data_IF_582575647234
#
_entry.id   IF_582575647234
#
_cell.length_a   1.000
_cell.length_b   1.000
_cell.length_c   1.000
_cell.angle_alpha   90.00
_cell.angle_beta   90.00
_cell.angle_gamma   90.00
#
_symmetry.space_group_name_H-M   'P 1'
#
loop_
_entity.id
_entity.type
_entity.pdbx_description
1 polymer ?
#
# COMPACT_ATOMS: atom_id res chain seq x y z
N UNK A 1 13.20 15.96 22.76
CA UNK A 1 11.98 15.14 21.76
C UNK A 1 12.32 14.08 21.67
N UNK A 2 10.78 13.70 21.81
CA UNK A 2 10.78 11.90 21.34
C UNK A 2 10.68 12.08 19.76
N UNK A 3 11.41 11.58 19.22
CA UNK A 3 11.24 11.39 17.70
C UNK A 3 10.11 10.00 17.50
N UNK A 4 9.40 10.73 16.81
CA UNK A 4 8.04 10.01 16.36
C UNK A 4 8.51 9.04 15.42
N UNK A 5 8.68 7.79 15.66
CA UNK A 5 9.25 6.48 14.64
C UNK A 5 7.98 6.42 14.00
N UNK A 6 8.27 6.18 12.58
CA UNK A 6 7.12 6.17 11.71
C UNK A 6 7.30 4.82 11.63
N UNK A 7 6.73 3.72 12.05
CA UNK A 7 6.74 2.75 11.62
C UNK A 7 6.45 1.69 9.90
N UNK A 8 5.86 3.13 9.29
CA UNK A 8 5.53 2.18 7.90
C UNK A 8 6.94 2.40 6.84
N UNK A 9 8.25 3.15 7.61
CA UNK A 9 9.58 2.85 6.69
C UNK A 9 9.81 1.87 6.15
N UNK A 10 9.93 0.86 7.63
CA UNK A 10 10.52 -0.61 7.14
C UNK A 10 9.90 -1.32 5.82
N UNK A 11 8.16 -1.06 6.29
CA UNK A 11 7.97 -1.63 5.33
C UNK A 11 7.85 -1.02 3.68
N UNK A 12 8.56 0.23 3.55
CA UNK A 12 8.21 1.33 2.50
C UNK A 12 9.67 0.50 1.85
N UNK A 13 10.78 0.34 2.39
CA UNK A 13 12.34 -0.13 1.88
C UNK A 13 12.31 -1.32 1.49
N UNK A 14 11.53 -2.34 2.20
CA UNK A 14 11.12 -3.49 1.59
C UNK A 14 10.26 -3.80 0.69
N UNK A 15 9.39 -3.12 0.37
CA UNK A 15 8.59 -2.79 -0.43
C UNK A 15 9.65 -2.32 -2.03
N UNK A 16 10.21 -1.30 -1.74
CA UNK A 16 10.79 -0.87 -3.03
C UNK A 16 12.37 -1.83 -3.30
N UNK A 17 12.38 -2.48 -2.29
CA UNK A 17 13.75 -3.09 -3.51
C UNK A 17 12.81 -4.39 -3.99
N UNK A 18 12.01 -4.92 -3.50
CA UNK A 18 11.35 -5.70 -4.24
C UNK A 18 10.74 -5.77 -5.47
N UNK A 19 10.34 -4.53 -5.47
CA UNK A 19 9.17 -3.93 -6.68
C UNK A 19 10.10 -3.42 -8.07
N UNK A 20 11.29 -2.46 -7.48
CA UNK A 20 11.88 -2.33 -8.73
C UNK A 20 12.13 -2.18 -9.64
N UNK A 21 12.19 -4.02 -9.62
CA UNK A 21 12.63 -4.43 -10.90
C UNK A 21 11.41 -5.26 -11.76
N UNK A 22 10.48 -5.25 -10.97
CA UNK A 22 9.37 -6.08 -11.60
C UNK A 22 9.16 -5.38 -13.35
N UNK A 23 8.77 -6.22 -14.08
CA UNK A 23 8.34 -5.79 -15.25
C UNK A 23 6.95 -4.95 -15.59
N UNK A 24 5.53 -5.26 -14.68
CA UNK A 24 4.52 -4.23 -14.73
C UNK A 24 5.13 -3.27 -13.60
N UNK A 25 5.15 -3.66 -12.63
CA UNK A 25 4.69 -2.45 -11.50
C UNK A 25 6.23 -2.28 -11.04
N UNK A 26 7.48 -2.36 -12.01
CA UNK A 26 8.49 -2.19 -11.71
C UNK A 26 9.11 -0.38 -11.81
N UNK A 27 9.50 0.07 -11.05
CA UNK A 27 9.75 1.81 -10.78
C UNK A 27 10.59 2.04 -12.14
N UNK A 28 9.88 2.88 -13.14
CA UNK A 28 10.49 3.72 -14.09
C UNK A 28 10.64 5.13 -13.47
N UNK A 29 10.30 5.54 -12.91
CA UNK A 29 10.58 6.56 -11.70
C UNK A 29 10.33 7.00 -10.97
N UNK A 30 11.20 7.30 -10.04
CA UNK A 30 11.34 7.43 -8.73
C UNK A 30 10.89 8.68 -8.19
N UNK A 31 9.97 8.84 -7.38
CA UNK A 31 9.38 10.22 -6.83
C UNK A 31 9.05 10.27 -5.04
N UNK A 32 8.59 9.48 -4.53
CA UNK A 32 8.61 9.56 -3.34
C UNK A 32 9.15 8.01 -2.51
N UNK A 33 9.48 7.33 -1.72
CA UNK A 33 9.52 6.05 -0.76
C UNK A 33 10.02 6.16 0.72
N UNK A 34 8.88 7.02 1.07
CA UNK A 34 9.04 7.10 2.60
C UNK A 34 9.39 8.47 3.31
N UNK A 35 9.89 8.89 2.20
CA UNK A 35 10.89 10.56 2.16
C UNK A 35 9.54 11.30 2.65
N UNK A 36 9.91 12.06 4.22
CA UNK A 36 8.64 13.29 4.51
C UNK A 36 8.35 14.63 3.84
N UNK A 37 8.24 14.21 2.70
CA UNK A 37 8.06 15.47 1.84
C UNK A 37 6.34 15.73 1.68
N UNK A 38 5.87 16.75 2.30
CA UNK A 38 4.47 18.06 2.84
C UNK A 38 3.88 17.09 1.39
N UNK A 39 4.22 17.36 0.09
CA UNK A 39 3.54 17.27 -1.32
C UNK A 39 3.47 15.79 -1.97
N UNK A 40 4.39 15.07 -0.93
CA UNK A 40 3.82 13.58 -1.73
C UNK A 40 3.19 12.43 -1.04
N UNK A 41 2.78 11.38 -1.07
CA UNK A 41 2.40 10.26 -0.64
C UNK A 41 3.32 9.45 -0.10
N UNK A 42 2.87 8.22 0.93
CA UNK A 42 4.17 7.40 1.63
C UNK A 42 5.07 7.20 0.42
N UNK A 43 4.29 5.93 -0.86
CA UNK A 43 4.90 6.22 -2.17
C UNK A 43 4.15 6.63 -2.83
N UNK A 44 5.05 7.02 -4.25
CA UNK A 44 4.64 7.58 -5.13
C UNK A 44 5.57 7.60 -6.30
N UNK A 45 5.52 6.77 -7.10
CA UNK A 45 6.47 6.24 -8.33
C UNK A 45 5.68 5.90 -10.25
N UNK A 46 6.48 6.12 -11.19
CA UNK A 46 5.86 5.81 -12.69
C UNK A 46 6.28 4.50 -12.50
N UNK A 47 5.20 3.53 -13.17
CA UNK A 47 5.41 2.28 -12.63
C UNK A 47 5.61 2.13 -14.28
N UNK A 48 6.65 0.51 -14.73
CA UNK A 48 6.84 0.51 -16.57
C UNK A 48 5.56 0.39 -17.23
N UNK A 49 4.28 -0.31 -16.30
CA UNK A 49 3.05 -0.04 -17.55
C UNK A 49 2.62 1.14 -17.45
N UNK A 50 3.45 2.24 -17.25
CA UNK A 50 2.91 3.43 -17.49
C UNK A 50 2.11 3.99 -16.44
N UNK A 51 1.51 3.45 -15.36
CA UNK A 51 0.51 3.89 -13.94
C UNK A 51 1.04 4.71 -13.52
N UNK A 52 0.50 6.10 -12.69
CA UNK A 52 1.44 6.27 -11.93
C UNK A 52 0.88 6.01 -10.54
N UNK A 53 1.81 5.33 -9.76
CA UNK A 53 1.61 4.84 -8.25
C UNK A 53 1.31 5.57 -7.46
N UNK A 54 0.21 5.79 -6.67
CA UNK A 54 0.35 6.31 -5.53
C UNK A 54 -0.04 5.30 -4.43
N UNK A 55 0.80 4.99 -3.28
CA UNK A 55 0.37 4.57 -2.59
C UNK A 55 0.25 4.84 -1.01
N UNK A 56 -0.88 4.51 -0.13
CA UNK A 56 -0.74 4.68 1.00
C UNK A 56 -0.34 3.87 1.73
N UNK A 57 1.01 4.04 2.96
CA UNK A 57 1.44 3.17 3.90
C UNK A 57 0.86 2.74 5.01
N UNK A 58 0.69 1.29 5.48
CA UNK A 58 -0.01 0.96 6.88
C UNK A 58 0.43 -0.14 7.67
N UNK A 59 0.62 -0.19 8.76
CA UNK A 59 1.30 -1.37 9.28
C UNK A 59 0.25 -1.86 10.27
N UNK A 60 0.65 -3.13 11.21
CA UNK A 60 -0.32 -2.68 12.08
C UNK A 60 0.78 -2.98 13.78
N UNK A 61 1.85 -2.44 13.37
CA UNK A 61 3.27 -2.70 14.62
C UNK A 61 2.90 -1.78 15.30
N UNK A 62 2.28 -0.93 15.51
CA UNK A 62 1.60 0.32 16.80
C UNK A 62 0.85 -0.23 17.43
N UNK A 63 0.57 0.54 18.66
CA UNK A 63 -0.78 0.43 19.73
C UNK A 63 -1.90 1.13 19.01
N UNK A 64 -1.96 1.61 17.95
CA UNK A 64 -2.74 2.17 17.23
C UNK A 64 -3.45 1.36 16.28
N UNK A 65 -2.87 -0.02 15.88
CA UNK A 65 -3.08 -0.65 14.69
C UNK A 65 -4.50 -0.73 14.40
N UNK A 66 -5.49 -0.47 15.20
CA UNK A 66 -6.98 -0.86 14.93
C UNK A 66 -7.65 0.25 14.41
N UNK A 67 -6.83 1.52 14.94
CA UNK A 67 -7.40 2.77 13.87
C UNK A 67 -6.58 2.70 12.57
N UNK A 68 -5.49 2.37 12.17
CA UNK A 68 -5.20 2.13 10.77
C UNK A 68 -5.90 1.91 9.86
N UNK A 69 -6.94 0.85 9.87
CA UNK A 69 -8.14 0.43 8.90
C UNK A 69 -8.59 1.76 8.42
N UNK A 70 -9.19 2.27 9.40
CA UNK A 70 -9.97 3.56 9.23
C UNK A 70 -9.14 4.81 8.67
N UNK A 71 -7.91 5.14 8.91
CA UNK A 71 -6.76 6.06 9.06
C UNK A 71 -6.63 5.88 7.22
N UNK A 72 -6.32 4.27 6.47
CA UNK A 72 -6.70 4.46 5.43
C UNK A 72 -7.65 5.63 4.55
N UNK A 73 -8.55 4.95 4.46
CA UNK A 73 -9.70 5.93 3.63
C UNK A 73 -9.52 7.10 4.21
N UNK A 74 -9.27 7.89 4.88
CA UNK A 74 -9.18 9.40 4.97
C UNK A 74 -8.03 9.63 4.71
N UNK A 75 -6.75 9.37 4.56
CA UNK A 75 -5.15 9.44 3.90
C UNK A 75 -5.61 9.50 2.54
N UNK A 76 -6.16 8.27 1.67
CA UNK A 76 -6.42 8.37 0.31
C UNK A 76 -7.31 9.28 0.16
N UNK A 77 -8.58 9.99 0.41
CA UNK A 77 -9.18 10.89 0.10
C UNK A 77 -8.28 11.98 -0.03
N UNK A 78 -7.41 12.96 0.91
CA UNK A 78 -6.18 13.40 0.76
C UNK A 78 -5.84 13.26 -0.33
N UNK A 79 -4.97 12.18 -0.51
CA UNK A 79 -4.11 12.20 -1.60
C UNK A 79 -4.85 12.32 -3.21
N UNK A 80 -6.02 12.11 -3.01
CA UNK A 80 -6.82 12.24 -3.87
C UNK A 80 -7.20 13.73 -4.62
N UNK A 81 -7.18 14.46 -3.60
CA UNK A 81 -7.65 16.12 -3.58
C UNK A 81 -6.12 16.74 -3.65
N UNK A 82 -5.07 16.04 -3.65
CA UNK A 82 -3.82 16.59 -4.27
C UNK A 82 -3.69 17.15 -5.38
N UNK A 83 -3.29 18.10 -6.29
CA UNK A 83 -3.10 18.50 -7.36
C UNK A 83 -1.38 18.88 -7.77
N UNK A 84 -0.90 18.24 -8.09
CA UNK A 84 0.78 18.78 -8.58
C UNK A 84 0.77 18.52 -10.05
N UNK A 85 1.45 19.50 -10.80
CA UNK A 85 1.60 19.32 -12.08
C UNK A 85 2.13 17.70 -12.75
N UNK A 86 2.73 17.67 -11.65
CA UNK A 86 3.04 16.02 -12.15
C UNK A 86 1.85 14.71 -11.97
N UNK A 87 1.35 14.82 -11.13
CA UNK A 87 -0.14 14.13 -10.96
C UNK A 87 -0.69 14.55 -12.36
N UNK A 88 -1.55 15.80 -12.43
CA UNK A 88 -2.15 15.85 -13.69
C UNK A 88 -1.60 15.55 -14.85
N UNK A 89 -0.16 15.44 -15.36
CA UNK A 89 0.39 15.36 -16.16
C UNK A 89 -0.09 13.94 -16.64
N UNK A 90 -0.13 12.80 -15.37
CA UNK A 90 -0.68 11.57 -15.55
C UNK A 90 -2.00 10.89 -15.22
N UNK A 91 -3.15 12.04 -15.05
CA UNK A 91 -4.21 11.93 -14.74
C UNK A 91 -5.52 11.31 -15.39
N UNK A 92 -4.72 10.35 -16.58
CA UNK A 92 -5.73 9.63 -17.01
C UNK A 92 -4.64 7.90 -16.64
N UNK A 93 -3.60 7.84 -16.10
CA UNK A 93 -2.89 6.96 -15.86
C UNK A 93 -2.33 6.62 -14.50
N UNK A 94 -3.01 7.67 -13.48
CA UNK A 94 -3.03 7.76 -12.14
C UNK A 94 -3.92 7.06 -11.40
N UNK A 95 -3.00 6.12 -10.60
CA UNK A 95 -3.73 4.87 -9.50
C UNK A 95 -3.40 5.18 -8.35
N UNK A 96 -4.74 4.81 -7.29
CA UNK A 96 -3.78 4.72 -6.17
C UNK A 96 -4.07 3.40 -5.26
N UNK A 97 -3.29 2.66 -4.50
CA UNK A 97 -3.37 1.66 -4.16
C UNK A 97 -2.80 1.87 -2.25
N UNK A 98 -2.94 0.79 -1.90
CA UNK A 98 -2.72 1.16 -0.52
C UNK A 98 -1.75 0.01 -0.09
N UNK A 99 -0.36 0.25 0.66
CA UNK A 99 0.35 -1.13 0.66
C UNK A 99 0.39 -1.31 2.65
N UNK A 100 0.33 -2.58 2.72
CA UNK A 100 0.10 -3.35 4.24
C UNK A 100 1.17 -4.53 4.06
N UNK A 101 1.70 -4.84 5.35
CA UNK A 101 2.40 -6.04 5.86
C UNK A 101 0.87 -7.21 5.48
N UNK A 102 1.84 -8.47 4.85
CA UNK A 102 1.31 -9.75 5.05
C UNK A 102 1.98 -10.37 6.78
N UNK A 103 2.57 -10.36 6.77
CA UNK A 103 3.63 -10.88 8.65
C UNK A 103 2.84 -10.76 9.35
N UNK A 104 2.88 -11.18 10.37
CA UNK A 104 2.55 -10.50 12.27
C UNK A 104 3.12 -9.56 12.69
N UNK A 105 3.04 -8.65 13.61
CA UNK A 105 3.85 -7.67 14.17
C UNK A 105 5.34 -8.20 14.98
N UNK A 106 6.41 -7.51 14.49
CA UNK A 106 7.83 -8.20 14.82
C UNK A 106 7.79 -6.96 16.31
N UNK A 107 7.85 -6.09 16.43
CA UNK A 107 8.08 -5.24 17.40
C UNK A 107 7.53 -5.29 18.83
N UNK A 108 6.80 -5.97 18.60
CA UNK A 108 6.06 -6.56 20.06
C UNK A 108 5.47 -5.32 20.97
N UNK A 109 5.41 -4.26 19.89
CA UNK A 109 4.58 -3.14 20.34
C UNK A 109 2.66 -2.62 20.02
N UNK A 110 2.61 -3.88 19.31
CA UNK A 110 1.51 -3.91 18.17
C UNK A 110 0.27 -4.23 19.46
N UNK A 111 -1.00 -3.92 19.43
CA UNK A 111 -2.04 -4.56 20.42
C UNK A 111 -3.01 -5.36 19.52
N UNK A 112 -2.57 -6.18 18.91
CA UNK A 112 -2.52 -7.53 18.07
C UNK A 112 -1.12 -8.36 17.50
N UNK A 113 -1.99 -9.88 17.91
CA UNK A 113 -1.03 -10.69 16.91
C UNK A 113 -1.55 -11.44 15.79
N UNK A 114 -2.23 -10.98 14.90
CA UNK A 114 -3.13 -11.49 13.60
C UNK A 114 -1.94 -10.63 12.94
N UNK A 115 -2.08 -11.84 12.02
CA UNK A 115 -1.27 -11.47 10.48
C UNK A 115 -1.72 -10.19 9.79
N UNK A 116 -0.91 -9.15 9.06
CA UNK A 116 -1.70 -7.97 9.00
C UNK A 116 -2.28 -8.60 7.60
N UNK A 117 -2.31 -9.01 6.70
CA UNK A 117 -3.26 -9.50 5.94
C UNK A 117 -4.63 -10.02 6.33
N UNK A 118 -4.74 -10.42 7.51
CA UNK A 118 -5.98 -10.90 7.96
C UNK A 118 -6.72 -10.29 8.79
N UNK A 119 -5.76 -9.18 9.46
CA UNK A 119 -5.76 -8.15 10.50
C UNK A 119 -6.98 -6.74 9.19
N UNK A 120 -6.18 -6.63 7.86
CA UNK A 120 -6.79 -5.59 7.16
C UNK A 120 -8.04 -5.87 6.69
N UNK A 121 -8.21 -7.30 5.89
CA UNK A 121 -9.06 -7.74 5.44
C UNK A 121 -10.30 -8.31 6.68
N UNK A 122 -10.54 -8.43 7.47
CA UNK A 122 -11.50 -9.00 8.43
C UNK A 122 -11.53 -7.26 8.92
N UNK A 123 -10.66 -6.11 9.20
CA UNK A 123 -11.56 -4.52 9.58
C UNK A 123 -11.96 -4.04 8.11
N UNK A 124 -11.92 -4.32 7.13
CA UNK A 124 -12.46 -4.05 5.54
C UNK A 124 -14.04 -4.81 5.59
N UNK A 125 -13.85 -6.07 5.68
CA UNK A 125 -14.80 -6.61 5.79
C UNK A 125 -16.46 -5.73 6.81
N UNK A 126 -15.95 -5.24 7.71
CA UNK A 126 -17.13 -4.59 8.18
C UNK A 126 -17.72 -3.29 8.05
N UNK A 127 -16.95 -3.67 6.59
CA UNK A 127 -17.88 -2.21 5.76
C UNK A 127 -18.80 -3.24 4.58
N UNK A 128 -19.94 -2.64 4.77
CA UNK A 128 -20.74 -3.19 3.44
C UNK A 128 -19.77 -3.39 2.01
N UNK A 129 -19.80 -4.28 1.44
CA UNK A 129 -19.31 -4.43 0.11
C UNK A 129 -19.81 -3.44 -0.59
N UNK A 130 -20.90 -3.28 -0.93
CA UNK A 130 -21.09 -2.25 -1.73
C UNK A 130 -20.60 -0.95 -1.82
N UNK A 131 -20.55 -0.59 -0.57
CA UNK A 131 -19.74 0.75 -0.38
C UNK A 131 -18.37 0.99 -0.44
N UNK A 132 -17.80 -0.03 0.15
CA UNK A 132 -16.23 -0.70 -0.05
C UNK A 132 -15.97 -0.73 -1.59
N UNK A 133 -16.36 -1.26 -2.70
CA UNK A 133 -16.15 -1.32 -3.88
C UNK A 133 -16.76 0.24 -4.54
N UNK A 134 -17.82 1.00 -4.37
CA UNK A 134 -17.92 2.50 -4.33
C UNK A 134 -16.97 3.64 -4.12
N UNK A 135 -16.41 3.54 -2.95
CA UNK A 135 -14.91 3.82 -2.42
C UNK A 135 -13.92 3.68 -3.33
N UNK A 136 -13.45 2.44 -3.37
CA UNK A 136 -12.50 2.40 -5.01
C UNK A 136 -12.76 3.61 -6.08
N UNK A 137 -13.91 3.30 -6.73
CA UNK A 137 -14.28 3.72 -7.81
C UNK A 137 -13.99 5.42 -7.31
N UNK A 138 -14.71 5.63 -6.66
CA UNK A 138 -14.30 7.33 -5.70
C UNK A 138 -13.00 7.89 -6.29
N UNK A 139 -12.00 6.99 -5.72
CA UNK A 139 -10.60 7.34 -5.29
C UNK A 139 -9.99 7.04 -6.20
N UNK A 140 -10.21 6.16 -7.56
CA UNK A 140 -9.56 5.49 -8.44
C UNK A 140 -8.45 3.93 -7.57
N UNK A 141 -9.15 4.16 -6.88
CA UNK A 141 -8.16 2.98 -5.72
C UNK A 141 -7.89 1.77 -6.11
N UNK A 142 -7.36 1.22 -7.05
CA UNK A 142 -7.02 -0.36 -7.37
C UNK A 142 -6.24 -1.67 -7.27
N UNK A 143 -5.49 -0.97 -6.03
CA UNK A 143 -4.15 -2.29 -6.04
C UNK A 143 -4.27 -2.52 -4.89
N UNK A 144 -4.29 -3.52 -3.79
CA UNK A 144 -3.36 -3.81 -2.48
C UNK A 144 -2.43 -4.21 -2.87
N UNK A 145 -1.30 -3.90 -1.98
CA UNK A 145 -0.12 -4.37 -2.12
C UNK A 145 0.13 -4.91 -0.92
N UNK A 146 0.84 -6.34 -0.81
CA UNK A 146 0.63 -6.76 0.50
C UNK A 146 2.17 -7.80 0.71
N UNK A 147 2.83 -7.08 1.29
CA UNK A 147 4.24 -7.49 1.33
C UNK A 147 4.88 -8.46 2.33
N UNK A 148 5.15 -9.84 2.23
CA UNK A 148 5.91 -10.80 3.22
C UNK A 148 7.07 -10.43 3.26
N UNK A 149 7.64 -9.94 4.37
CA UNK A 149 9.11 -9.94 5.16
C UNK A 149 10.00 -11.44 4.95
N UNK A 150 8.69 -12.38 5.56
CA UNK A 150 9.01 -13.50 5.98
C UNK A 150 9.45 -14.17 4.76
N UNK A 151 8.56 -14.23 3.81
CA UNK A 151 8.44 -14.91 2.38
C UNK A 151 9.35 -14.51 1.50
N UNK A 152 9.47 -13.18 1.47
CA UNK A 152 10.08 -12.04 0.54
C UNK A 152 9.28 -11.99 -0.35
N UNK A 153 7.72 -11.79 -0.34
CA UNK A 153 7.61 -11.48 -1.67
C UNK A 153 6.44 -10.19 -1.07
N UNK A 154 5.97 -9.77 -2.58
CA UNK A 154 4.92 -8.78 -2.22
C UNK A 154 4.06 -9.47 -3.73
N UNK A 155 2.72 -9.37 -2.90
CA UNK A 155 1.27 -9.74 -3.34
C UNK A 155 0.40 -8.64 -3.84
N UNK A 156 0.18 -8.74 -5.27
CA UNK A 156 -0.52 -7.77 -5.72
C UNK A 156 -2.09 -7.97 -5.95
N UNK A 157 -3.12 -7.28 -5.42
CA UNK A 157 -4.24 -7.98 -5.45
C UNK A 157 -5.03 -6.65 -6.04
N UNK A 158 -6.37 -6.93 -6.43
CA UNK A 158 -7.41 -5.81 -7.23
C UNK A 158 -8.25 -5.29 -5.84
N UNK A 159 -8.19 -4.46 -5.99
CA UNK A 159 -9.24 -3.99 -4.39
C UNK A 159 -10.70 -4.58 -4.12
N UNK A 160 -11.27 -5.46 -5.34
CA UNK A 160 -12.68 -5.79 -5.02
C UNK A 160 -11.99 -7.39 -4.46
N UNK A 161 -10.96 -7.90 -5.04
CA UNK A 161 -10.34 -9.29 -4.76
C UNK A 161 -9.85 -9.38 -3.53
N UNK A 162 -9.23 -8.34 -3.09
CA UNK A 162 -8.62 -8.44 -1.75
C UNK A 162 -9.69 -8.61 -0.61
N UNK A 163 -10.97 -7.70 -0.53
CA UNK A 163 -11.95 -7.98 0.25
C UNK A 163 -12.52 -9.16 0.17
N UNK A 164 -12.99 -9.52 -1.52
CA UNK A 164 -13.86 -10.93 -1.39
C UNK A 164 -12.41 -12.32 -0.60
N UNK A 165 -11.07 -12.00 -0.56
CA UNK A 165 -10.10 -13.04 -0.75
C UNK A 165 -10.19 -13.89 -1.51
N UNK A 166 -10.44 -12.86 -3.27
CA UNK A 166 -9.84 -13.74 -4.05
C UNK A 166 -8.43 -13.52 -4.48
N UNK A 167 -8.00 -14.09 -5.62
CA UNK A 167 -6.68 -14.32 -6.22
C UNK A 167 -5.98 -12.62 -6.68
N UNK A 168 -4.77 -13.05 -6.12
CA UNK A 168 -3.82 -11.86 -6.86
C UNK A 168 -3.70 -11.83 -8.04
N UNK A 169 -3.82 -10.50 -8.86
CA UNK A 169 -3.50 -10.47 -9.65
C UNK A 169 -1.94 -10.69 -9.81
N UNK A 170 -0.91 -10.51 -9.18
CA UNK A 170 0.75 -10.76 -9.52
C UNK A 170 1.06 -11.10 -7.90
N UNK A 171 2.31 -12.07 -8.10
CA UNK A 171 3.51 -12.59 -6.59
C UNK A 171 4.83 -12.07 -7.15
N UNK A 172 5.59 -10.97 -7.08
CA UNK A 172 6.64 -10.54 -6.89
C UNK A 172 7.41 -11.09 -5.84
N UNK A 173 8.47 -11.79 -6.42
CA UNK A 173 9.26 -12.54 -5.34
C UNK A 173 11.12 -12.14 -5.93
N UNK A 174 11.93 -12.14 -5.32
CA UNK A 174 13.22 -12.78 -5.31
C UNK A 174 13.80 -13.61 -6.34
N UNK A 175 14.01 -12.76 -7.72
CA UNK A 175 14.48 -14.13 -8.84
C UNK A 175 15.91 -14.66 -7.99
N UNK A 176 15.80 -15.70 -7.62
CA UNK A 176 17.26 -16.60 -7.44
C UNK A 176 17.86 -16.48 -8.45
N UNK A 177 19.02 -15.50 -9.00
CA UNK A 177 19.94 -16.15 -10.22
C UNK A 177 20.39 -17.46 -9.94
N UNK A 178 19.81 -18.37 -10.61
CA UNK A 178 21.10 -19.65 -11.09
C UNK A 178 22.21 -19.35 -11.40
#
# INVERSE_FOLDING_TARGET
MRTKINHEVPLIDFFHSLIKDDEIFGVEEEINFGANKNNSADVEYLAKNGELIILEAKTHESQDAYNTRHKIFGELLKEHGKQNPYRKKYANSLTYGILIPEDAPSSGKSNTSEKGIEFYRKGFKDIPEALYIKFGLLVNLKYVFVCSVEHMTVRVFSWSSFYNSGKELRIIEIRKNE
#
